data_IF_394296263508
#
_entry.id   IF_394296263508
#
_cell.length_a   1.000
_cell.length_b   1.000
_cell.length_c   1.000
_cell.angle_alpha   90.00
_cell.angle_beta   90.00
_cell.angle_gamma   90.00
#
_symmetry.space_group_name_H-M   'P 1'
#
loop_
_entity.id
_entity.type
_entity.pdbx_description
1 polymer ?
#
# COMPACT_ATOMS: atom_id res chain seq x y z
N UNK A 1 -17.78 -44.73 39.41
CA UNK A 1 -16.90 -43.95 38.23
C UNK A 1 -16.11 -43.09 39.57
N UNK A 2 -14.83 -42.79 39.88
CA UNK A 2 -14.01 -42.57 40.30
C UNK A 2 -13.96 -41.49 39.75
N UNK A 3 -13.72 -40.16 40.70
CA UNK A 3 -13.13 -38.99 40.21
C UNK A 3 -11.73 -38.74 40.35
N UNK A 4 -11.04 -37.91 39.42
CA UNK A 4 -9.65 -37.98 39.28
C UNK A 4 -9.00 -37.33 40.55
N UNK A 5 -7.99 -37.23 41.05
CA UNK A 5 -7.38 -36.72 42.13
C UNK A 5 -7.12 -35.33 41.27
N UNK A 6 -7.43 -34.17 42.79
CA UNK A 6 -7.21 -32.76 42.45
C UNK A 6 -5.85 -32.45 42.74
N UNK A 7 -5.06 -32.19 41.88
CA UNK A 7 -3.74 -32.00 41.75
C UNK A 7 -3.47 -31.34 43.06
N UNK A 8 -2.38 -31.56 43.75
CA UNK A 8 -1.75 -30.50 44.72
C UNK A 8 -1.67 -29.19 44.36
N UNK A 9 -2.14 -27.79 45.25
CA UNK A 9 -1.95 -26.18 44.98
C UNK A 9 -0.15 -25.81 44.35
N UNK A 10 0.30 -26.97 45.35
CA UNK A 10 1.68 -26.80 45.23
C UNK A 10 2.37 -27.37 43.84
N UNK A 11 1.43 -28.44 42.85
CA UNK A 11 2.00 -28.71 42.03
C UNK A 11 1.74 -27.56 40.82
N UNK A 12 0.34 -26.55 40.68
CA UNK A 12 0.17 -26.12 39.87
C UNK A 12 0.84 -25.12 40.01
N UNK A 13 1.56 -24.55 41.17
CA UNK A 13 2.31 -23.08 41.49
C UNK A 13 3.88 -23.38 40.82
N UNK A 14 4.19 -24.54 40.52
CA UNK A 14 5.24 -25.30 40.08
C UNK A 14 5.56 -25.09 38.75
N UNK A 15 4.13 -25.55 37.92
CA UNK A 15 4.03 -25.71 36.65
C UNK A 15 3.48 -24.05 36.05
N UNK A 16 2.94 -23.21 36.83
CA UNK A 16 3.18 -21.83 36.30
C UNK A 16 4.03 -20.86 36.52
N UNK A 17 5.25 -21.55 37.73
CA UNK A 17 6.61 -21.24 37.51
C UNK A 17 7.76 -21.47 35.95
N UNK A 18 7.24 -22.40 35.38
CA UNK A 18 7.81 -23.72 34.50
C UNK A 18 7.06 -22.92 32.89
N UNK A 19 5.75 -22.44 33.25
CA UNK A 19 5.45 -22.01 31.87
C UNK A 19 5.76 -20.46 31.99
N UNK A 20 6.31 -20.04 33.06
CA UNK A 20 6.59 -18.31 32.69
C UNK A 20 8.11 -18.71 32.36
N UNK A 21 8.94 -19.29 32.50
CA UNK A 21 10.27 -19.06 32.43
C UNK A 21 10.42 -19.82 30.82
N UNK A 22 9.48 -20.65 30.25
CA UNK A 22 9.36 -20.78 28.49
C UNK A 22 9.16 -19.70 28.01
N UNK A 23 8.29 -19.20 28.29
CA UNK A 23 7.86 -17.57 28.10
C UNK A 23 8.61 -16.24 27.67
N UNK A 24 9.88 -16.31 28.40
CA UNK A 24 10.51 -15.52 28.84
C UNK A 24 11.66 -16.23 28.47
N UNK A 25 11.91 -17.47 27.47
CA UNK A 25 12.82 -17.64 26.86
C UNK A 25 12.44 -17.70 25.24
N UNK A 26 10.81 -17.51 25.10
CA UNK A 26 10.21 -17.30 23.98
C UNK A 26 10.19 -15.54 23.34
N UNK A 27 9.82 -14.84 24.48
CA UNK A 27 10.26 -13.73 24.31
C UNK A 27 12.18 -13.33 24.10
N UNK A 28 13.21 -13.80 24.49
CA UNK A 28 14.44 -13.94 24.03
C UNK A 28 14.56 -13.88 22.68
N UNK A 29 13.93 -15.40 22.19
CA UNK A 29 14.47 -16.01 21.40
C UNK A 29 13.62 -14.71 20.13
N UNK A 30 12.53 -14.69 20.26
CA UNK A 30 11.90 -13.52 19.46
C UNK A 30 12.69 -11.98 19.32
N UNK A 31 13.60 -11.48 20.36
CA UNK A 31 14.00 -10.82 20.61
C UNK A 31 15.67 -10.95 19.65
N UNK A 32 15.87 -11.90 19.52
CA UNK A 32 17.33 -12.50 19.29
C UNK A 32 17.17 -12.73 17.19
N UNK A 33 15.49 -12.58 16.71
CA UNK A 33 15.23 -12.70 15.85
C UNK A 33 15.33 -11.52 14.81
N UNK A 34 14.36 -10.61 16.07
CA UNK A 34 14.60 -9.09 15.50
C UNK A 34 15.63 -8.11 15.45
N UNK A 35 16.20 -8.69 16.11
CA UNK A 35 17.50 -8.04 16.16
C UNK A 35 18.62 -8.65 14.75
N UNK A 36 18.60 -9.89 14.52
CA UNK A 36 18.56 -10.31 13.22
C UNK A 36 18.11 -9.61 11.69
N UNK A 37 16.86 -9.91 11.85
CA UNK A 37 16.33 -9.21 10.65
C UNK A 37 16.57 -7.89 10.66
N UNK A 38 17.29 -7.10 11.58
CA UNK A 38 17.50 -5.56 11.72
C UNK A 38 18.66 -5.32 10.89
N UNK A 39 19.60 -6.22 11.00
CA UNK A 39 21.30 -6.34 10.66
C UNK A 39 21.32 -6.67 9.21
N UNK A 40 20.03 -7.62 9.20
CA UNK A 40 20.35 -8.21 7.87
C UNK A 40 19.57 -7.08 7.06
N UNK A 41 17.93 -6.19 7.26
CA UNK A 41 17.81 -5.42 6.73
C UNK A 41 18.79 -3.99 6.21
N UNK A 42 19.27 -3.80 7.29
CA UNK A 42 20.48 -2.67 7.20
C UNK A 42 20.93 -2.78 6.62
N UNK A 43 21.89 -3.87 6.39
CA UNK A 43 23.36 -4.94 5.74
C UNK A 43 22.50 -4.53 4.11
N UNK A 44 21.12 -5.20 3.87
CA UNK A 44 20.55 -5.01 2.69
C UNK A 44 20.19 -3.68 1.97
N UNK A 45 19.79 -2.86 2.79
CA UNK A 45 19.79 -1.22 2.65
C UNK A 45 20.88 -0.62 1.96
N UNK A 46 21.91 -1.11 2.94
CA UNK A 46 23.41 -0.15 2.21
C UNK A 46 23.35 -1.13 1.14
N UNK A 47 23.21 -2.42 1.28
CA UNK A 47 24.23 -2.88 -0.44
C UNK A 47 23.32 -1.75 -1.60
N UNK A 48 22.00 -1.83 -1.74
CA UNK A 48 20.92 -1.19 -2.66
C UNK A 48 21.59 0.80 -2.34
N UNK A 49 21.78 1.22 -1.58
CA UNK A 49 22.43 2.30 -1.68
C UNK A 49 23.69 2.50 -2.55
N UNK A 50 24.47 1.64 -1.74
CA UNK A 50 26.06 1.47 -2.99
C UNK A 50 26.19 1.21 -4.13
N UNK A 51 24.91 0.37 -4.58
CA UNK A 51 24.76 -0.05 -5.99
C UNK A 51 24.26 0.87 -6.51
N UNK A 52 23.34 1.81 -5.92
CA UNK A 52 22.78 3.21 -6.41
C UNK A 52 24.09 4.13 -6.58
N UNK A 53 25.00 4.53 -5.87
CA UNK A 53 26.26 5.07 -5.93
C UNK A 53 27.12 4.80 -6.90
N UNK A 54 27.25 3.69 -7.12
CA UNK A 54 28.26 2.67 -8.06
C UNK A 54 28.00 2.82 -9.44
N UNK A 55 25.94 2.85 -9.51
CA UNK A 55 25.23 3.25 -10.83
C UNK A 55 25.90 4.77 -11.45
N UNK A 56 25.19 5.76 -10.44
CA UNK A 56 25.89 7.23 -10.30
C UNK A 56 27.06 7.36 -11.26
N UNK A 57 28.67 6.55 -10.47
CA UNK A 57 30.49 6.86 -10.27
C UNK A 57 30.49 6.01 -12.49
N UNK A 58 29.44 5.18 -13.03
CA UNK A 58 30.24 4.71 -14.12
C UNK A 58 29.11 5.23 -15.38
N UNK A 59 28.33 6.46 -14.81
CA UNK A 59 27.79 7.28 -15.80
C UNK A 59 28.30 8.63 -16.09
N UNK A 60 29.33 8.70 -15.17
CA UNK A 60 29.91 10.09 -15.36
C UNK A 60 31.50 9.62 -15.55
N UNK A 61 32.20 9.40 -16.99
CA UNK A 61 33.44 9.93 -17.28
C UNK A 61 33.13 11.37 -17.96
N UNK A 62 32.89 11.99 -17.45
CA UNK A 62 33.19 13.59 -17.75
C UNK A 62 32.72 14.52 -16.97
N UNK A 63 33.67 15.73 -16.96
CA UNK A 63 33.30 16.99 -16.02
C UNK A 63 33.25 17.06 -14.25
N UNK A 64 34.46 17.10 -13.84
CA UNK A 64 34.58 18.19 -12.90
C UNK A 64 33.91 19.03 -11.86
N UNK A 65 33.99 18.70 -10.90
CA UNK A 65 34.12 20.09 -9.94
C UNK A 65 32.19 19.84 -8.96
N UNK A 66 32.73 20.00 -7.91
CA UNK A 66 31.34 20.46 -6.94
C UNK A 66 30.18 19.58 -6.22
N UNK A 67 30.36 18.65 -5.49
CA UNK A 67 29.44 18.26 -4.39
C UNK A 67 29.51 16.99 -3.54
N UNK A 68 30.57 17.88 -2.24
CA UNK A 68 31.05 16.91 -1.69
C UNK A 68 31.08 17.85 0.04
N UNK A 69 29.82 18.24 0.37
CA UNK A 69 29.68 18.65 1.59
C UNK A 69 28.24 18.13 1.87
N UNK A 70 28.18 18.11 3.02
CA UNK A 70 27.12 17.84 3.94
C UNK A 70 27.18 16.50 4.67
N UNK A 71 27.24 16.46 5.98
CA UNK A 71 27.23 15.55 7.05
C UNK A 71 27.76 15.05 7.92
N UNK A 72 28.79 15.76 8.70
CA UNK A 72 29.81 15.55 10.05
C UNK A 72 29.22 16.16 11.32
N UNK A 73 29.29 15.71 12.08
CA UNK A 73 29.19 16.05 13.25
C UNK A 73 28.29 15.04 14.17
N UNK A 74 28.11 14.26 15.07
CA UNK A 74 29.56 13.32 15.98
C UNK A 74 28.83 13.07 16.89
N UNK A 75 29.24 11.40 17.24
CA UNK A 75 30.06 11.35 18.28
C UNK A 75 30.91 10.08 18.38
N UNK A 76 31.98 10.06 19.45
CA UNK A 76 32.75 9.25 20.31
C UNK A 76 32.88 7.66 20.27
N UNK A 77 34.25 7.55 19.83
CA UNK A 77 35.15 6.59 20.65
C UNK A 77 35.39 5.05 20.61
N UNK A 78 36.49 4.97 20.01
CA UNK A 78 37.13 3.72 20.08
C UNK A 78 37.13 2.72 18.93
N UNK A 79 38.25 2.55 18.74
CA UNK A 79 38.47 1.26 17.34
C UNK A 79 39.07 0.28 18.49
N UNK A 80 39.23 -1.23 17.70
CA UNK A 80 40.19 -1.92 17.24
C UNK A 80 40.30 -1.99 16.16
N UNK A 81 41.74 -2.37 15.94
CA UNK A 81 41.87 -3.15 14.36
C UNK A 81 41.60 -4.75 14.46
N UNK A 82 41.27 -5.74 13.43
CA UNK A 82 42.13 -6.94 12.93
C UNK A 82 41.53 -7.11 11.44
N UNK A 83 42.37 -6.53 9.88
CA UNK A 83 43.24 -7.87 9.41
C UNK A 83 42.87 -9.20 8.79
N UNK A 84 42.77 -8.76 7.78
CA UNK A 84 42.88 -10.52 7.23
C UNK A 84 42.00 -10.17 5.51
N UNK A 85 42.64 -9.88 5.02
CA UNK A 85 42.61 -10.29 3.65
C UNK A 85 42.34 -11.34 2.87
N UNK A 86 41.91 -11.75 1.68
CA UNK A 86 41.97 -12.13 0.47
C UNK A 86 41.43 -12.55 -0.52
N UNK A 87 41.99 -12.19 -1.93
CA UNK A 87 41.91 -12.22 -3.12
C UNK A 87 41.07 -13.30 -3.38
N UNK A 88 40.13 -13.62 -4.07
CA UNK A 88 40.07 -14.66 -5.01
C UNK A 88 39.27 -14.17 -6.07
N UNK A 89 39.95 -14.36 -7.38
CA UNK A 89 39.12 -13.72 -8.60
C UNK A 89 38.89 -15.10 -9.86
N UNK A 90 37.46 -15.52 -10.23
CA UNK A 90 37.57 -16.05 -11.23
C UNK A 90 36.64 -15.49 -12.25
N UNK A 91 36.61 -15.20 -13.11
CA UNK A 91 36.18 -14.78 -14.32
C UNK A 91 34.93 -15.91 -14.32
N UNK A 92 33.82 -15.73 -15.08
CA UNK A 92 33.40 -16.32 -16.18
C UNK A 92 32.00 -15.48 -16.66
N UNK A 93 31.97 -14.58 -17.95
CA UNK A 93 31.78 -14.27 -18.88
C UNK A 93 30.57 -14.93 -19.70
N UNK A 94 29.50 -15.25 -19.13
CA UNK A 94 28.50 -15.35 -20.38
C UNK A 94 27.03 -14.11 -20.59
N UNK A 95 27.67 -13.58 -21.50
CA UNK A 95 26.37 -12.61 -22.42
C UNK A 95 25.69 -13.57 -22.38
N UNK A 96 23.67 -12.79 -22.12
CA UNK A 96 22.65 -12.33 -22.43
C UNK A 96 21.78 -11.84 -22.18
N UNK A 97 21.98 -10.93 -23.05
CA UNK A 97 21.04 -9.45 -22.50
C UNK A 97 19.55 -10.16 -23.37
N UNK A 98 18.23 -10.46 -22.44
CA UNK A 98 17.36 -10.11 -22.96
C UNK A 98 16.49 -9.51 -22.26
N UNK A 99 16.64 -8.14 -23.04
CA UNK A 99 15.41 -7.07 -22.96
C UNK A 99 13.59 -7.63 -23.11
N UNK A 100 13.17 -7.74 -21.95
CA UNK A 100 11.76 -7.84 -21.95
C UNK A 100 11.61 -6.70 -21.54
N UNK A 101 10.12 -6.15 -22.89
CA UNK A 101 9.71 -5.16 -23.22
C UNK A 101 8.67 -4.37 -22.16
N UNK A 102 9.11 -3.24 -21.66
CA UNK A 102 8.48 -2.46 -20.89
C UNK A 102 7.07 -2.44 -21.44
N UNK A 103 5.99 -3.33 -20.81
CA UNK A 103 4.63 -3.24 -20.73
C UNK A 103 3.59 -2.33 -19.87
N UNK A 104 3.25 -1.25 -20.68
CA UNK A 104 2.64 -0.12 -20.15
C UNK A 104 1.35 -0.86 -19.58
N UNK A 105 1.92 -0.69 -17.63
CA UNK A 105 0.57 -0.81 -17.02
C UNK A 105 -0.66 0.09 -16.37
N UNK A 106 -0.81 0.86 -17.05
CA UNK A 106 -1.22 2.13 -16.48
C UNK A 106 -2.68 1.72 -16.28
N UNK A 107 -3.42 0.59 -16.61
CA UNK A 107 -4.66 0.35 -16.53
C UNK A 107 -5.37 -0.17 -15.27
N UNK A 108 -4.47 -0.99 -14.36
CA UNK A 108 -4.33 -1.69 -12.63
C UNK A 108 -4.33 -0.51 -12.00
N UNK A 109 -3.83 0.68 -11.56
CA UNK A 109 -3.66 1.75 -11.15
C UNK A 109 -5.13 2.20 -10.84
N UNK A 110 -6.00 2.13 -12.04
CA UNK A 110 -7.22 2.55 -11.91
C UNK A 110 -8.15 1.96 -10.37
N UNK A 111 -8.05 1.28 -11.21
CA UNK A 111 -9.02 0.47 -10.46
C UNK A 111 -8.46 -0.16 -8.62
N UNK A 112 -7.42 -0.11 -8.43
CA UNK A 112 -6.45 0.23 -7.22
C UNK A 112 -6.99 1.54 -6.81
N UNK A 113 -6.67 2.38 -7.06
CA UNK A 113 -6.97 4.25 -6.69
C UNK A 113 -8.21 4.45 -6.32
N UNK A 114 -9.28 4.06 -7.17
CA UNK A 114 -10.89 3.59 -7.22
C UNK A 114 -10.90 2.81 -5.52
N UNK A 115 -10.93 1.54 -5.39
CA UNK A 115 -10.54 0.72 -4.18
C UNK A 115 -10.35 1.55 -3.35
N UNK A 116 -9.14 2.58 -3.12
CA UNK A 116 -8.36 3.40 -2.44
C UNK A 116 -9.85 4.53 -1.93
N UNK A 117 -10.17 5.29 -2.61
CA UNK A 117 -10.62 6.29 -2.47
C UNK A 117 -12.40 6.08 -1.03
N UNK A 118 -12.13 4.68 -1.21
CA UNK A 118 -13.84 4.54 0.24
C UNK A 118 -12.94 4.48 1.21
N UNK A 119 -12.05 4.93 1.57
CA UNK A 119 -10.78 4.15 2.85
C UNK A 119 -10.43 6.32 3.15
N UNK A 120 -10.28 7.10 2.18
CA UNK A 120 -10.38 8.51 2.34
C UNK A 120 -11.76 9.09 2.16
N UNK A 121 -12.43 9.31 3.52
CA UNK A 121 -13.47 10.57 3.50
C UNK A 121 -13.00 11.38 4.82
N UNK A 122 -12.17 12.23 4.21
CA UNK A 122 -11.79 13.37 4.82
C UNK A 122 -12.59 14.51 5.27
N UNK A 123 -12.66 15.40 6.32
CA UNK A 123 -13.64 15.76 6.72
C UNK A 123 -14.33 16.85 5.93
N UNK A 124 -13.69 17.32 4.94
CA UNK A 124 -14.13 18.56 4.03
C UNK A 124 -13.32 18.41 2.48
N UNK A 125 -14.47 18.50 1.22
CA UNK A 125 -13.50 18.05 -0.08
C UNK A 125 -11.85 19.20 -0.32
N UNK A 126 -12.04 20.35 0.70
CA UNK A 126 -10.80 20.81 0.53
C UNK A 126 -9.43 20.45 1.03
N UNK A 127 -9.91 19.26 2.13
CA UNK A 127 -8.67 18.42 2.73
C UNK A 127 -8.25 17.69 2.06
N UNK A 128 -8.99 17.02 0.75
CA UNK A 128 -8.41 16.01 -0.37
C UNK A 128 -7.46 16.62 -1.05
N UNK A 129 -7.79 17.93 -1.35
CA UNK A 129 -6.95 18.67 -2.37
C UNK A 129 -5.46 18.86 -1.94
N UNK A 130 -5.35 19.67 -0.49
CA UNK A 130 -4.49 20.58 -0.01
C UNK A 130 -4.12 19.51 1.50
N UNK A 131 -3.02 19.24 1.47
CA UNK A 131 -2.33 18.50 2.77
C UNK A 131 -2.41 19.79 3.97
N UNK A 132 -3.03 19.62 4.76
CA UNK A 132 -2.97 20.06 6.15
C UNK A 132 -2.49 20.25 7.07
N UNK A 133 -0.87 19.67 6.67
CA UNK A 133 0.29 19.46 7.35
C UNK A 133 0.86 20.68 6.90
N UNK A 134 1.07 20.51 5.18
CA UNK A 134 2.37 21.38 4.68
C UNK A 134 1.77 22.39 3.70
N UNK A 135 0.41 22.24 3.63
CA UNK A 135 -0.42 23.35 2.55
C UNK A 135 -0.15 23.19 1.28
N UNK A 136 0.52 21.83 0.67
CA UNK A 136 1.01 21.98 -0.42
C UNK A 136 -0.20 20.85 -1.18
N UNK A 137 -0.36 20.87 -2.44
CA UNK A 137 -1.31 19.93 -3.22
C UNK A 137 -1.22 18.33 -3.43
N UNK A 138 -1.99 17.80 -3.01
CA UNK A 138 -1.45 16.20 -2.61
C UNK A 138 -1.35 15.32 -3.72
N UNK A 139 -1.62 16.05 -5.13
CA UNK A 139 -0.99 15.36 -6.24
C UNK A 139 -0.58 16.66 -7.15
N UNK A 140 0.10 15.91 -8.26
CA UNK A 140 0.57 17.38 -9.31
C UNK A 140 -0.64 17.63 -9.99
N UNK A 141 -1.58 16.60 -10.29
CA UNK A 141 -2.79 16.73 -11.01
C UNK A 141 -4.07 17.20 -10.55
N UNK A 142 -3.85 17.86 -9.25
CA UNK A 142 -4.58 18.80 -8.87
C UNK A 142 -3.82 20.21 -8.49
N UNK A 143 -2.92 20.30 -8.97
CA UNK A 143 -2.66 21.53 -9.54
C UNK A 143 -2.96 21.78 -11.00
N UNK A 144 -3.78 23.61 -10.36
CA UNK A 144 -3.94 24.33 -11.42
C UNK A 144 -3.10 25.33 -11.83
N UNK A 145 -3.02 25.28 -13.55
CA UNK A 145 -2.38 26.73 -14.25
C UNK A 145 -2.70 27.79 -14.20
N UNK A 146 -1.93 28.67 -13.66
CA UNK A 146 -2.09 30.05 -14.17
C UNK A 146 -2.92 30.72 -14.80
N UNK A 147 -3.70 32.14 -14.73
CA UNK A 147 -4.43 32.45 -15.80
C UNK A 147 -3.46 32.47 -17.01
N UNK A 148 -3.79 32.57 -18.19
CA UNK A 148 -2.39 32.50 -19.28
C UNK A 148 -2.97 34.17 -19.26
N UNK A 149 -1.85 35.06 -19.83
CA UNK A 149 -0.04 34.35 -19.84
C UNK A 149 0.73 34.22 -18.61
N UNK A 150 0.02 34.31 -17.62
CA UNK A 150 0.94 34.73 -16.66
C UNK A 150 1.80 32.93 -16.20
N UNK A 151 3.61 33.08 -15.91
CA UNK A 151 4.28 32.24 -15.39
C UNK A 151 4.93 32.79 -13.99
N UNK A 152 4.55 31.73 -13.56
CA UNK A 152 5.28 31.80 -11.98
C UNK A 152 7.05 31.42 -12.03
N UNK A 153 7.97 31.88 -11.07
CA UNK A 153 8.89 32.06 -11.49
C UNK A 153 9.67 31.69 -10.12
N UNK A 154 10.98 30.87 -9.83
CA UNK A 154 11.71 31.37 -8.75
C UNK A 154 12.65 32.88 -8.87
N UNK A 155 12.89 33.82 -8.35
CA UNK A 155 14.27 34.07 -7.86
C UNK A 155 15.63 33.46 -7.30
N UNK A 156 16.61 33.33 -7.83
CA UNK A 156 17.53 32.31 -7.17
C UNK A 156 18.32 33.08 -5.49
N UNK A 157 18.10 34.68 -5.75
CA UNK A 157 18.85 35.52 -5.25
C UNK A 157 18.47 35.42 -3.51
N UNK A 158 16.61 35.32 -3.66
CA UNK A 158 15.90 35.05 -2.48
C UNK A 158 15.30 34.10 -2.09
N UNK A 159 14.74 33.31 -3.38
CA UNK A 159 14.51 32.11 -3.00
C UNK A 159 12.84 32.57 -3.25
N UNK A 160 12.66 33.25 -3.33
CA UNK A 160 10.92 34.12 -3.35
C UNK A 160 10.55 33.71 -4.86
N UNK A 161 9.26 33.42 -5.05
CA UNK A 161 8.37 32.97 -6.38
C UNK A 161 8.06 34.24 -6.97
N UNK A 162 7.89 34.90 -7.51
CA UNK A 162 7.34 35.74 -8.64
C UNK A 162 6.54 35.54 -10.02
N UNK A 163 5.53 36.56 -10.26
CA UNK A 163 4.53 35.91 -11.39
C UNK A 163 5.07 36.95 -12.50
N UNK A 164 5.41 36.39 -14.05
CA UNK A 164 5.68 37.39 -15.10
C UNK A 164 4.79 37.20 -16.15
N UNK A 165 4.07 38.29 -16.55
CA UNK A 165 3.43 38.71 -17.83
C UNK A 165 4.12 38.42 -18.70
N UNK A 166 4.45 37.81 -19.93
CA UNK A 166 5.66 37.79 -21.18
C UNK A 166 5.01 39.07 -22.07
N UNK A 167 3.56 39.29 -22.43
CA UNK A 167 3.05 40.12 -23.21
C UNK A 167 3.43 41.78 -22.83
N UNK A 168 3.28 42.13 -20.89
CA UNK A 168 3.05 42.95 -20.79
C UNK A 168 4.44 43.66 -20.28
N UNK A 169 5.66 42.71 -19.85
CA UNK A 169 6.64 42.43 -19.24
C UNK A 169 5.72 42.91 -17.68
N UNK A 170 5.05 42.64 -17.12
CA UNK A 170 5.04 43.23 -15.72
C UNK A 170 5.35 41.97 -14.90
N UNK A 171 6.26 42.33 -13.92
CA UNK A 171 6.57 41.14 -12.36
C UNK A 171 5.63 41.68 -11.26
N UNK A 172 4.88 40.60 -11.01
CA UNK A 172 4.28 40.95 -9.47
C UNK A 172 4.65 39.41 -8.58
N UNK A 173 4.71 39.92 -7.13
CA UNK A 173 4.97 39.20 -6.20
C UNK A 173 3.94 38.14 -5.71
N UNK A 174 2.58 38.77 -6.10
CA UNK A 174 1.51 38.20 -5.66
C UNK A 174 1.02 37.35 -7.04
N UNK A 175 0.08 36.33 -6.68
CA UNK A 175 -0.54 35.68 -7.84
C UNK A 175 -1.82 36.37 -8.35
N UNK A 176 -1.68 36.96 -9.75
CA UNK A 176 -2.75 37.46 -10.48
C UNK A 176 -4.11 37.31 -9.87
N UNK A 177 -5.04 38.35 -9.94
CA UNK A 177 -6.70 37.98 -9.52
C UNK A 177 -7.55 37.08 -9.88
N UNK A 178 -6.84 36.29 -11.45
CA UNK A 178 -7.66 35.70 -12.24
C UNK A 178 -7.42 33.98 -11.32
N UNK A 179 -6.65 34.27 -10.62
CA UNK A 179 -5.57 32.48 -9.71
C UNK A 179 -6.88 32.07 -9.30
N UNK A 180 -7.07 30.74 -9.35
CA UNK A 180 -8.24 29.74 -8.52
C UNK A 180 -7.79 29.84 -7.16
N UNK A 181 -8.67 30.14 -6.43
CA UNK A 181 -8.65 30.42 -5.12
C UNK A 181 -7.72 29.28 -4.09
N UNK A 182 -7.60 27.68 -4.20
CA UNK A 182 -6.79 26.66 -4.10
C UNK A 182 -5.55 27.17 -4.08
N UNK A 183 -5.26 27.56 -5.34
CA UNK A 183 -3.57 27.61 -5.34
C UNK A 183 -3.30 29.07 -5.25
N UNK A 184 -4.30 29.88 -4.68
CA UNK A 184 -4.14 31.36 -4.21
C UNK A 184 -3.84 31.06 -2.14
N UNK A 185 -4.36 29.80 -1.63
CA UNK A 185 -4.60 29.30 -0.18
C UNK A 185 -3.26 28.90 -0.54
N UNK A 186 -2.59 27.90 -1.36
CA UNK A 186 -1.38 27.34 -1.42
C UNK A 186 -0.36 28.45 -1.11
N UNK A 187 -0.12 29.37 -2.18
CA UNK A 187 0.49 30.66 -2.51
C UNK A 187 0.43 30.84 -0.92
N UNK A 188 -0.17 31.67 -0.17
CA UNK A 188 0.23 32.15 1.18
C UNK A 188 1.00 31.55 2.23
N UNK A 189 0.95 30.09 2.11
CA UNK A 189 1.56 29.18 3.41
C UNK A 189 2.74 28.46 2.63
N UNK A 190 2.87 28.54 1.52
CA UNK A 190 4.33 27.71 0.84
C UNK A 190 4.97 28.74 -0.37
N UNK A 191 4.59 30.10 -0.15
CA UNK A 191 5.09 31.06 -1.91
C UNK A 191 5.44 30.43 -3.03
N UNK A 192 4.39 29.03 -3.14
CA UNK A 192 4.38 28.90 -4.59
C UNK A 192 3.06 28.49 -5.06
N UNK A 193 2.27 28.70 -5.84
CA UNK A 193 1.04 28.33 -6.26
C UNK A 193 0.84 26.76 -6.89
N UNK A 194 2.17 26.06 -7.07
CA UNK A 194 2.64 25.10 -7.68
C UNK A 194 3.26 23.60 -6.69
N UNK A 195 3.02 24.17 -5.47
CA UNK A 195 3.61 23.57 -4.54
C UNK A 195 2.98 22.27 -4.34
N UNK A 196 3.61 21.32 -4.23
CA UNK A 196 3.05 19.79 -4.23
C UNK A 196 3.69 18.94 -2.73
N UNK A 197 2.69 18.72 -1.92
CA UNK A 197 2.76 17.80 -0.92
C UNK A 197 3.87 16.69 -1.38
N UNK A 198 4.89 16.74 0.04
CA UNK A 198 6.02 15.87 0.16
C UNK A 198 5.86 15.06 1.61
N UNK A 199 4.59 15.15 1.99
CA UNK A 199 4.40 14.96 3.45
C UNK A 199 4.37 13.32 3.72
N UNK A 200 5.29 12.65 4.20
CA UNK A 200 5.39 11.18 4.42
C UNK A 200 3.93 11.18 5.10
N UNK A 201 3.10 10.29 5.24
CA UNK A 201 2.23 9.98 5.47
C UNK A 201 2.42 9.54 7.23
N UNK A 202 1.53 10.59 7.76
CA UNK A 202 2.11 10.28 9.25
C UNK A 202 1.95 8.82 10.17
N UNK A 203 2.78 8.27 10.81
CA UNK A 203 2.31 7.28 11.75
C UNK A 203 1.27 6.71 11.82
N UNK A 204 0.14 7.53 12.44
CA UNK A 204 -1.36 7.66 12.74
C UNK A 204 -1.64 7.37 11.72
N UNK A 205 -1.76 8.55 10.48
CA UNK A 205 -2.87 8.65 9.30
C UNK A 205 -2.08 6.67 8.79
N UNK A 206 -1.13 6.53 9.13
CA UNK A 206 -0.71 4.91 8.31
C UNK A 206 -1.48 4.10 9.00
N UNK A 207 -1.14 3.97 10.24
CA UNK A 207 -2.32 2.95 10.94
C UNK A 207 -3.65 3.52 10.95
N UNK A 208 -4.21 4.19 10.84
CA UNK A 208 -5.68 3.84 10.41
C UNK A 208 -5.78 4.04 8.92
N UNK A 209 -4.80 3.91 7.74
CA UNK A 209 -4.95 3.49 6.55
C UNK A 209 -5.14 1.77 6.51
N UNK A 210 -4.24 1.77 7.09
CA UNK A 210 -3.69 -0.25 7.07
C UNK A 210 -4.70 -0.62 8.26
N UNK A 211 -5.77 -0.29 9.15
CA UNK A 211 -6.73 -1.14 9.82
C UNK A 211 -8.03 -0.87 9.13
N UNK A 212 -7.79 0.16 8.09
CA UNK A 212 -9.38 -0.07 7.06
C UNK A 212 -8.92 -0.89 6.27
N UNK A 213 -8.09 -0.46 5.57
CA UNK A 213 -7.37 -2.27 4.68
C UNK A 213 -7.67 -3.36 5.27
N UNK A 214 -7.51 -3.65 6.53
CA UNK A 214 -7.91 -4.83 7.28
C UNK A 214 -8.99 -5.06 7.51
N UNK A 215 -9.90 -4.38 7.61
CA UNK A 215 -11.68 -4.47 7.90
C UNK A 215 -12.10 -4.93 6.60
N UNK A 216 -11.73 -3.95 5.62
CA UNK A 216 -12.15 -3.89 4.09
C UNK A 216 -12.01 -5.89 3.59
N UNK A 217 -10.64 -6.26 3.79
CA UNK A 217 -10.34 -7.50 3.55
C UNK A 217 -11.04 -8.55 4.31
N UNK A 218 -11.28 -8.23 5.69
CA UNK A 218 -12.03 -9.28 6.47
C UNK A 218 -13.04 -8.87 5.91
N UNK A 219 -14.26 -7.62 5.25
CA UNK A 219 -15.86 -7.62 4.50
C UNK A 219 -15.58 -8.71 3.51
N UNK A 220 -14.20 -8.72 2.80
CA UNK A 220 -14.29 -9.32 1.51
C UNK A 220 -14.58 -10.77 1.50
N UNK A 221 -13.82 -11.24 2.69
CA UNK A 221 -13.56 -13.14 3.31
C UNK A 221 -14.87 -13.31 3.66
N UNK A 222 -15.61 -12.50 4.32
CA UNK A 222 -16.90 -12.82 4.88
C UNK A 222 -18.20 -12.87 3.38
N UNK A 223 -17.91 -12.09 2.74
CA UNK A 223 -19.02 -11.65 1.71
C UNK A 223 -18.48 -13.12 0.45
N UNK A 224 -17.31 -13.48 0.13
CA UNK A 224 -16.95 -14.50 -0.60
C UNK A 224 -17.09 -15.84 0.50
N UNK A 225 -17.29 -15.98 1.53
CA UNK A 225 -17.46 -17.37 2.65
C UNK A 225 -19.06 -17.51 2.05
N UNK A 226 -19.68 -16.24 2.72
CA UNK A 226 -21.47 -16.16 2.34
C UNK A 226 -21.85 -16.87 0.84
N UNK A 227 -21.24 -16.31 -0.06
CA UNK A 227 -21.36 -16.79 -1.52
C UNK A 227 -20.97 -18.18 -1.41
N UNK A 228 -19.87 -18.44 -1.32
CA UNK A 228 -20.05 -20.18 -1.43
C UNK A 228 -20.89 -21.10 -0.98
N UNK A 229 -21.53 -20.56 0.90
CA UNK A 229 -22.52 -20.90 1.20
C UNK A 229 -24.03 -21.40 0.58
N UNK A 230 -24.19 -20.30 0.05
CA UNK A 230 -25.11 -19.95 -0.68
C UNK A 230 -25.21 -20.89 -2.00
N UNK A 231 -24.08 -21.12 -2.58
CA UNK A 231 -23.96 -21.78 -3.55
C UNK A 231 -24.08 -23.20 -3.54
N UNK A 232 -23.30 -23.73 -2.80
CA UNK A 232 -23.51 -25.11 -1.98
C UNK A 232 -25.36 -25.51 -1.51
N UNK A 233 -25.38 -24.21 -0.70
CA UNK A 233 -26.76 -24.70 -0.58
C UNK A 233 -27.83 -24.99 -1.64
N UNK A 234 -27.44 -23.71 -2.83
CA UNK A 234 -28.13 -24.21 -4.20
C UNK A 234 -28.30 -25.28 -4.71
N UNK A 235 -26.91 -26.02 -4.76
CA UNK A 235 -26.27 -26.79 -5.35
C UNK A 235 -27.32 -28.57 -4.98
N UNK A 236 -26.86 -28.33 -3.02
CA UNK A 236 -27.56 -29.75 -2.69
C UNK A 236 -29.43 -29.68 -2.75
N UNK A 237 -29.88 -28.02 -3.03
CA UNK A 237 -31.51 -28.30 -3.18
C UNK A 237 -31.55 -28.78 -4.43
N UNK A 238 -31.02 -28.46 -5.57
CA UNK A 238 -30.99 -28.98 -6.71
C UNK A 238 -30.93 -30.52 -6.79
N UNK A 239 -29.86 -30.91 -6.00
CA UNK A 239 -29.51 -32.05 -5.93
C UNK A 239 -30.80 -33.16 -5.12
N UNK A 240 -31.33 -32.56 -4.46
CA UNK A 240 -32.50 -32.91 -3.68
C UNK A 240 -33.72 -32.85 -4.41
N UNK A 241 -34.10 -32.16 -5.12
CA UNK A 241 -35.31 -31.95 -6.05
C UNK A 241 -35.13 -33.30 -7.35
N UNK A 242 -34.06 -33.42 -7.64
CA UNK A 242 -33.75 -34.26 -8.80
C UNK A 242 -34.07 -35.77 -8.28
N UNK A 243 -33.52 -35.90 -7.34
CA UNK A 243 -33.84 -37.69 -6.25
C UNK A 243 -34.62 -37.97 -5.93
N UNK A 244 -35.59 -36.52 -6.24
CA UNK A 244 -37.77 -37.07 -5.78
C UNK A 244 -37.68 -37.62 -6.92
N UNK A 245 -38.45 -38.80 -6.68
CA UNK A 245 -38.76 -39.54 -8.14
C UNK A 245 -40.81 -38.58 -8.12
N UNK A 246 -40.64 -38.92 -9.32
CA UNK A 246 -42.08 -38.25 -9.80
C UNK A 246 -42.66 -38.98 -10.33
N UNK A 247 -43.82 -39.78 -8.84
CA UNK A 247 -45.12 -40.28 -8.69
C UNK A 247 -45.57 -39.86 -9.87
N UNK A 248 -45.75 -39.72 -10.90
CA UNK A 248 -46.86 -39.81 -12.31
C UNK A 248 -47.59 -40.55 -11.69
N UNK A 249 -49.08 -39.40 -11.05
CA UNK A 249 -50.31 -40.00 -11.02
C UNK A 249 -50.81 -41.34 -12.09
N UNK A 250 -51.00 -42.65 -11.27
CA UNK A 250 -51.97 -43.74 -11.88
C UNK A 250 -53.09 -42.72 -11.95
N UNK A 251 -53.49 -42.52 -13.80
CA UNK A 251 -54.88 -42.46 -14.28
C UNK A 251 -55.31 -43.65 -14.10
N UNK A 252 -56.06 -44.55 -12.97
CA UNK A 252 -57.48 -45.34 -12.77
C UNK A 252 -58.42 -45.24 -13.86
N UNK A 253 -58.87 -46.51 -14.62
CA UNK A 253 -59.46 -46.11 -16.06
C UNK A 253 -60.96 -46.87 -15.62
N UNK A 254 -61.94 -45.46 -15.72
CA UNK A 254 -62.96 -46.35 -15.39
C UNK A 254 -63.95 -46.29 -17.18
N UNK A 255 -64.62 -47.17 -17.43
CA UNK A 255 -65.00 -48.15 -18.78
C UNK A 255 -66.24 -47.92 -19.04
N UNK A 256 -66.46 -47.06 -19.84
CA UNK A 256 -67.74 -46.80 -20.68
C UNK A 256 -68.06 -47.96 -21.29
N UNK A 257 -69.27 -48.38 -20.75
CA UNK A 257 -70.12 -49.29 -21.56
C UNK A 257 -70.56 -48.99 -23.12
N UNK A 258 -70.62 -49.78 -23.84
CA UNK A 258 -70.79 -49.19 -25.64
C UNK A 258 -71.80 -49.87 -26.20
N UNK A 259 -72.07 -49.10 -27.21
CA UNK A 259 -73.18 -48.52 -27.90
C UNK A 259 -73.62 -50.11 -28.59
N UNK A 260 -74.75 -50.21 -28.60
CA UNK A 260 -75.41 -51.27 -29.45
C UNK A 260 -75.95 -50.62 -30.85
N UNK A 261 -75.91 -50.71 -31.76
CA UNK A 261 -76.65 -50.41 -32.96
C UNK A 261 -77.67 -51.66 -32.87
N UNK A 262 -78.65 -50.48 -34.08
CA UNK A 262 -79.56 -51.31 -35.06
C UNK A 262 -80.84 -50.15 -35.60
N UNK A 263 -80.91 -50.03 -36.70
CA UNK A 263 -81.92 -49.41 -37.33
C UNK A 263 -83.12 -50.40 -37.02
N UNK A 264 -84.67 -49.56 -37.24
CA UNK A 264 -85.63 -49.39 -37.94
C UNK A 264 -86.57 -49.36 -37.12
#
# INVERSE_FOLDING_TARGET
MALPPLRSSAESFEEARRIQQRIEEDFDRYAKRQTLFRKKFAAEARKHHQGICDGACSSNSSSSSVAALLFAQHDASQGDRESGGDHDSTEEAISGSKRYGRRDKNGKHADVFRALSCFYSPPDPATDVICEFCFGFRSSSLVRSLPSPWAEYCDETTGKHYFYHPGTRQVRWHPPAATEALSALVFERTDSVFTVCRCIPSKERRRRLMQKFREHALGLARQEAEQRDRHLRGAFMSLATSLVPHTRDAQDGTPHPHRTTKET
#
